data_IF_085515400055
#
_entry.id   IF_085515400055
#
_cell.length_a   1.000
_cell.length_b   1.000
_cell.length_c   1.000
_cell.angle_alpha   90.00
_cell.angle_beta   90.00
_cell.angle_gamma   90.00
#
_symmetry.space_group_name_H-M   'P 1'
#
loop_
_entity.id
_entity.type
_entity.pdbx_description
1 polymer ?
#
# COMPACT_ATOMS: atom_id res chain seq x y z
N UNK A 1 -12.49 25.05 -19.73
CA UNK A 1 -11.02 24.86 -20.08
C UNK A 1 -9.69 25.37 -19.47
N UNK A 2 -8.97 24.69 -18.12
CA UNK A 2 -7.99 25.67 -17.23
C UNK A 2 -6.73 25.59 -18.39
N UNK A 3 -6.03 26.88 -18.08
CA UNK A 3 -4.86 26.95 -18.83
C UNK A 3 -3.84 25.96 -19.33
N UNK A 4 -2.98 25.93 -20.35
CA UNK A 4 -2.06 25.29 -20.66
C UNK A 4 -0.96 25.34 -19.54
N UNK A 5 -0.31 26.65 -19.08
CA UNK A 5 0.38 26.68 -18.06
C UNK A 5 -0.03 25.96 -16.64
N UNK A 6 -1.13 25.72 -16.45
CA UNK A 6 -1.39 25.32 -15.29
C UNK A 6 -1.46 23.88 -15.36
N UNK A 7 -1.66 23.38 -16.36
CA UNK A 7 -1.68 21.48 -16.73
C UNK A 7 -0.14 21.00 -16.59
N UNK A 8 0.55 21.88 -17.33
CA UNK A 8 1.69 21.47 -17.22
C UNK A 8 2.67 20.98 -15.40
N UNK A 9 2.21 22.23 -14.92
CA UNK A 9 2.35 21.99 -13.24
C UNK A 9 1.60 20.89 -12.75
N UNK A 10 0.59 20.61 -13.12
CA UNK A 10 -0.21 19.65 -12.22
C UNK A 10 0.04 18.17 -12.67
N UNK A 11 0.91 17.77 -14.20
CA UNK A 11 1.11 16.80 -14.42
C UNK A 11 2.49 16.55 -14.10
N UNK A 12 3.27 17.70 -13.81
CA UNK A 12 4.83 17.49 -12.55
C UNK A 12 4.38 17.14 -11.60
N UNK A 13 3.40 17.98 -10.49
CA UNK A 13 3.57 17.60 -9.15
C UNK A 13 2.87 16.10 -9.16
N UNK A 14 2.26 15.13 -10.11
CA UNK A 14 1.82 13.86 -10.20
C UNK A 14 3.01 12.75 -10.11
N UNK A 15 3.90 13.12 -11.14
CA UNK A 15 5.09 12.11 -11.18
C UNK A 15 5.00 11.57 -10.31
N UNK A 16 4.94 9.97 -10.30
CA UNK A 16 5.56 9.09 -9.16
C UNK A 16 6.74 8.83 -9.28
N UNK A 17 7.88 9.48 -8.50
CA UNK A 17 9.24 8.61 -8.68
C UNK A 17 9.77 7.21 -8.74
N UNK A 18 10.39 7.25 -9.88
CA UNK A 18 11.25 5.66 -10.00
C UNK A 18 12.33 5.86 -9.34
N UNK A 19 12.56 4.64 -8.66
CA UNK A 19 13.94 4.26 -7.88
C UNK A 19 14.18 3.22 -8.77
N UNK A 20 15.57 2.98 -9.14
CA UNK A 20 16.76 1.99 -10.14
C UNK A 20 17.15 1.56 -9.02
N UNK A 21 17.25 0.19 -8.85
CA UNK A 21 18.53 -0.93 -8.52
C UNK A 21 19.35 -1.22 -9.25
N UNK A 22 20.55 -0.59 -9.39
CA UNK A 22 21.59 -1.24 -10.20
C UNK A 22 23.21 -1.75 -9.47
N UNK A 23 23.71 -2.38 -10.12
CA UNK A 23 24.65 -3.07 -9.25
C UNK A 23 25.35 -4.47 -9.87
N UNK A 24 26.94 -4.84 -10.18
CA UNK A 24 27.13 -6.05 -10.27
C UNK A 24 26.27 -7.48 -10.15
N UNK A 25 26.60 -8.52 -11.06
CA UNK A 25 26.03 -9.81 -10.59
C UNK A 25 25.68 -10.34 -9.28
N UNK A 26 24.99 -10.75 -8.64
CA UNK A 26 24.99 -11.24 -7.19
C UNK A 26 25.18 -10.62 -5.70
N UNK A 27 25.09 -9.39 -6.06
CA UNK A 27 25.41 -8.05 -4.85
C UNK A 27 24.26 -7.78 -3.78
N UNK A 28 23.08 -9.18 -4.85
CA UNK A 28 21.76 -9.00 -3.79
C UNK A 28 21.00 -8.07 -4.13
N UNK A 29 20.77 -7.49 -5.29
CA UNK A 29 19.60 -6.71 -5.88
C UNK A 29 18.28 -6.83 -5.94
N UNK A 30 17.61 -8.51 -6.51
CA UNK A 30 16.65 -8.73 -6.06
C UNK A 30 16.31 -9.25 -4.73
N UNK A 31 17.33 -9.41 -3.48
CA UNK A 31 16.86 -9.87 -2.45
C UNK A 31 16.82 -8.44 -1.61
N UNK A 32 16.93 -7.45 -1.59
CA UNK A 32 17.11 -6.00 -1.63
C UNK A 32 15.46 -5.42 -2.07
N UNK A 33 15.32 -5.64 -3.60
CA UNK A 33 14.34 -5.46 -4.07
C UNK A 33 12.89 -6.25 -3.52
N UNK A 34 13.32 -7.37 -2.94
CA UNK A 34 11.99 -8.34 -2.32
C UNK A 34 11.98 -7.91 -1.42
N UNK A 35 12.57 -7.58 -0.17
CA UNK A 35 12.56 -6.75 1.33
C UNK A 35 11.79 -5.85 1.18
N UNK A 36 12.21 -4.58 -0.07
CA UNK A 36 11.56 -3.34 0.32
C UNK A 36 9.87 -3.57 -0.23
N UNK A 37 9.40 -4.48 -0.88
CA UNK A 37 7.94 -4.70 -1.45
C UNK A 37 7.83 -5.31 -0.16
N UNK A 38 8.07 -6.52 0.91
CA UNK A 38 7.56 -6.79 1.99
C UNK A 38 7.15 -7.98 1.68
N UNK A 39 7.29 -9.18 0.39
CA UNK A 39 7.23 -10.08 0.57
C UNK A 39 8.33 -10.82 -0.44
N UNK A 40 8.15 -12.36 0.25
CA UNK A 40 9.22 -13.12 -0.70
C UNK A 40 8.72 -13.57 -2.13
N UNK A 41 9.16 -12.87 -3.49
CA UNK A 41 8.31 -13.54 -4.74
C UNK A 41 8.12 -14.66 -4.52
N UNK A 42 7.04 -15.52 -4.83
CA UNK A 42 6.86 -17.02 -5.01
C UNK A 42 7.14 -17.05 -6.82
N UNK A 43 8.36 -17.41 -6.69
CA UNK A 43 9.15 -18.27 -8.04
C UNK A 43 7.99 -19.55 -7.89
N UNK A 44 7.24 -19.90 -9.10
CA UNK A 44 7.75 -19.93 -10.44
C UNK A 44 6.22 -19.62 -11.33
N UNK A 45 6.51 -19.53 -12.73
CA UNK A 45 5.37 -19.53 -13.69
C UNK A 45 6.31 -19.16 -14.83
N UNK A 46 7.21 -19.86 -15.53
CA UNK A 46 7.84 -20.43 -16.69
C UNK A 46 6.83 -20.09 -17.85
N UNK A 47 6.10 -19.17 -18.25
CA UNK A 47 5.61 -18.72 -19.74
C UNK A 47 6.18 -17.53 -20.48
N UNK A 48 6.72 -17.64 -21.53
CA UNK A 48 7.94 -16.62 -22.23
C UNK A 48 6.41 -15.40 -22.58
N UNK A 49 6.19 -14.28 -22.99
CA UNK A 49 5.81 -13.15 -23.35
C UNK A 49 4.91 -12.26 -22.44
N UNK A 50 5.12 -11.64 -21.20
CA UNK A 50 4.48 -11.01 -20.51
C UNK A 50 5.50 -9.98 -20.12
N UNK A 51 4.56 -8.27 -20.96
CA UNK A 51 5.15 -6.96 -21.15
C UNK A 51 5.69 -6.71 -20.16
N UNK A 52 6.28 -5.11 -19.94
CA UNK A 52 7.15 -4.23 -19.00
C UNK A 52 6.66 -4.10 -17.62
N UNK A 53 5.54 -4.54 -17.20
CA UNK A 53 4.66 -4.04 -16.22
C UNK A 53 5.10 -4.93 -14.89
N UNK A 54 5.60 -5.86 -14.76
CA UNK A 54 6.81 -7.13 -14.19
C UNK A 54 7.50 -6.02 -13.13
N UNK A 55 8.30 -5.34 -13.19
CA UNK A 55 9.33 -4.94 -12.93
C UNK A 55 9.55 -3.48 -12.01
N UNK A 56 8.59 -3.06 -11.99
CA UNK A 56 8.17 -2.14 -10.91
C UNK A 56 7.35 -2.32 -9.58
N UNK A 57 7.80 -1.58 -8.64
CA UNK A 57 6.53 -2.11 -7.61
C UNK A 57 6.77 -0.62 -6.89
N UNK A 58 5.03 -0.32 -6.75
CA UNK A 58 5.19 0.56 -6.12
C UNK A 58 5.85 0.27 -4.04
N UNK A 59 5.98 1.50 -3.73
CA UNK A 59 6.68 1.47 -2.34
C UNK A 59 6.42 3.03 -1.64
N UNK A 60 5.73 2.88 -0.57
CA UNK A 60 5.10 4.08 0.24
C UNK A 60 6.38 3.58 1.65
N UNK A 61 6.81 5.05 1.92
CA UNK A 61 7.82 5.63 2.97
C UNK A 61 7.24 6.87 3.31
N UNK A 62 7.41 6.83 5.05
CA UNK A 62 6.88 8.19 5.30
C UNK A 62 6.16 9.28 4.26
N UNK A 63 5.65 8.69 4.35
CA UNK A 63 4.23 9.51 3.21
C UNK A 63 4.66 9.56 1.71
N UNK A 64 5.72 9.45 1.09
CA UNK A 64 5.67 9.65 -0.14
C UNK A 64 6.09 8.30 -0.78
N UNK A 65 5.24 8.38 -1.55
CA UNK A 65 5.21 7.29 -2.67
C UNK A 65 6.03 6.91 -4.18
N UNK A 66 6.83 6.26 -4.03
CA UNK A 66 7.57 5.75 -5.43
C UNK A 66 7.78 4.47 -5.83
N UNK A 67 7.98 4.25 -7.32
CA UNK A 67 8.30 3.26 -7.84
C UNK A 67 9.71 2.32 -7.73
N UNK A 68 9.86 1.51 -7.00
CA UNK A 68 10.73 0.72 -7.14
C UNK A 68 11.24 -0.18 -8.37
N UNK A 69 12.26 -0.39 -9.20
CA UNK A 69 12.28 -1.29 -9.95
C UNK A 69 13.69 -1.86 -10.24
N UNK A 70 13.73 -2.88 -10.34
CA UNK A 70 14.93 -4.39 -9.95
C UNK A 70 15.45 -4.20 -11.32
N UNK A 71 16.53 -3.47 -12.06
CA UNK A 71 17.16 -3.38 -13.46
C UNK A 71 17.15 -4.96 -14.03
N UNK A 72 17.01 -5.64 -13.37
CA UNK A 72 17.29 -7.06 -13.27
C UNK A 72 19.27 -8.01 -13.53
N UNK A 73 19.17 -9.01 -12.34
CA UNK A 73 19.57 -10.04 -13.05
C UNK A 73 18.32 -10.63 -13.51
N UNK A 74 18.29 -10.62 -14.92
CA UNK A 74 17.27 -11.62 -16.56
C UNK A 74 18.46 -12.65 -16.64
N UNK A 75 18.82 -13.63 -16.65
CA UNK A 75 19.69 -14.37 -16.62
C UNK A 75 20.54 -15.06 -15.88
N UNK A 76 20.78 -16.00 -15.02
CA UNK A 76 21.78 -16.52 -14.36
C UNK A 76 22.13 -17.55 -15.35
N UNK A 77 23.24 -18.12 -15.42
CA UNK A 77 24.49 -18.06 -15.61
C UNK A 77 25.35 -18.69 -16.84
N UNK A 78 24.88 -18.07 -17.76
CA UNK A 78 25.64 -19.15 -19.18
C UNK A 78 26.41 -17.83 -19.92
N UNK A 79 28.17 -18.20 -19.96
CA UNK A 79 28.63 -17.75 -21.07
C UNK A 79 28.65 -16.08 -20.78
N UNK A 80 29.80 -16.10 -20.88
CA UNK A 80 30.98 -14.81 -21.18
C UNK A 80 31.10 -13.63 -21.39
N UNK A 81 29.68 -13.14 -21.95
CA UNK A 81 29.35 -11.89 -22.52
C UNK A 81 28.05 -11.08 -22.42
N UNK A 82 28.50 -9.89 -21.38
CA UNK A 82 27.19 -9.39 -20.86
C UNK A 82 26.45 -8.71 -22.64
N UNK A 83 25.42 -9.52 -22.58
CA UNK A 83 24.41 -9.57 -23.82
C UNK A 83 24.77 -8.19 -24.26
N UNK A 84 24.46 -7.31 -25.57
CA UNK A 84 23.87 -5.85 -25.66
C UNK A 84 22.63 -5.44 -25.34
N UNK A 85 21.70 -6.94 -24.83
CA UNK A 85 20.53 -6.69 -24.76
C UNK A 85 20.40 -6.16 -22.91
N UNK A 86 21.78 -6.34 -22.56
CA UNK A 86 21.48 -6.81 -20.70
C UNK A 86 22.08 -5.11 -20.42
N UNK A 87 23.01 -4.76 -21.15
CA UNK A 87 23.49 -3.26 -20.98
C UNK A 87 22.40 -2.35 -21.29
N UNK A 88 21.70 -2.32 -22.87
CA UNK A 88 20.24 -1.64 -23.02
C UNK A 88 19.33 -1.82 -22.04
N UNK A 89 18.98 -3.06 -21.18
CA UNK A 89 17.76 -2.74 -20.04
C UNK A 89 18.43 -1.64 -18.85
N UNK A 90 19.61 -2.12 -18.43
CA UNK A 90 20.51 -1.24 -17.60
C UNK A 90 20.55 0.02 -17.63
N UNK A 91 20.89 0.23 -19.22
CA UNK A 91 20.44 2.15 -19.36
C UNK A 91 19.37 2.55 -19.45
N UNK A 92 18.09 1.73 -20.14
CA UNK A 92 17.16 2.37 -20.13
C UNK A 92 16.43 2.29 -18.72
N UNK A 93 16.41 1.58 -17.79
CA UNK A 93 16.02 1.38 -16.59
C UNK A 93 16.53 2.45 -15.74
N UNK A 94 18.04 3.28 -15.88
CA UNK A 94 18.84 4.44 -15.15
C UNK A 94 18.26 5.60 -16.10
N UNK A 95 18.22 5.40 -17.38
CA UNK A 95 17.77 6.72 -17.85
C UNK A 95 16.37 7.21 -17.28
N UNK A 96 15.50 6.13 -17.37
CA UNK A 96 14.05 6.22 -16.88
C UNK A 96 13.85 7.36 -15.40
N UNK A 97 14.81 6.10 -14.36
CA UNK A 97 15.09 6.98 -13.00
C UNK A 97 15.29 7.86 -12.63
N UNK A 98 14.44 8.81 -11.38
CA UNK A 98 14.86 9.49 -11.45
C UNK A 98 15.83 10.01 -9.97
N UNK A 99 15.86 8.50 -9.13
CA UNK A 99 16.97 8.16 -8.12
C UNK A 99 17.60 6.74 -8.72
N UNK A 100 18.53 6.51 -8.41
CA UNK A 100 19.63 5.06 -8.57
C UNK A 100 20.38 4.79 -6.93
N UNK A 101 19.91 3.50 -6.89
CA UNK A 101 20.25 2.84 -5.95
C UNK A 101 21.75 1.84 -6.25
N UNK A 102 22.91 2.50 -6.38
CA UNK A 102 24.08 1.43 -6.78
C UNK A 102 24.55 0.83 -5.73
N UNK A 103 23.86 -0.70 -5.50
CA UNK A 103 24.27 -1.63 -4.58
C UNK A 103 25.94 -2.19 -4.62
N UNK A 104 26.57 -2.29 -3.49
CA UNK A 104 27.79 -2.99 -4.03
C UNK A 104 27.57 -4.05 -2.81
N UNK A 105 28.92 -5.06 -2.83
CA UNK A 105 29.03 -6.08 -1.99
C UNK A 105 30.37 -5.39 -0.82
N UNK A 106 29.85 -5.48 0.43
CA UNK A 106 30.86 -5.10 1.49
C UNK A 106 31.12 -6.30 2.00
N UNK A 107 31.55 -7.86 1.37
CA UNK A 107 32.51 -8.84 1.79
C UNK A 107 33.14 -8.46 0.61
N UNK A 108 33.11 -8.34 -0.59
CA UNK A 108 34.30 -8.65 -2.12
C UNK A 108 34.76 -7.40 -1.81
N UNK A 109 33.93 -6.44 -1.55
CA UNK A 109 34.96 -5.20 -1.34
C UNK A 109 34.71 -4.12 -2.76
N UNK A 110 35.38 -3.62 -3.36
CA UNK A 110 35.49 -2.45 -4.47
C UNK A 110 36.52 -3.54 -5.87
N UNK A 111 35.29 -3.61 -6.32
CA UNK A 111 36.04 -4.67 -7.73
C UNK A 111 36.19 -3.62 -9.13
N UNK A 112 36.41 -3.93 -10.01
CA UNK A 112 36.70 -3.24 -11.62
C UNK A 112 35.37 -2.84 -11.96
N UNK A 113 34.67 -3.90 -11.97
CA UNK A 113 32.97 -3.50 -12.51
C UNK A 113 32.14 -2.79 -11.58
N UNK A 114 32.48 -2.55 -10.05
CA UNK A 114 32.26 -1.36 -9.39
C UNK A 114 32.54 -0.05 -9.86
N UNK A 115 33.80 -0.08 -10.06
CA UNK A 115 34.25 0.62 -10.91
C UNK A 115 34.12 1.62 -12.16
N UNK A 116 33.69 0.76 -13.28
CA UNK A 116 33.18 0.93 -14.48
C UNK A 116 31.68 1.26 -14.38
N UNK A 117 30.96 0.39 -13.36
CA UNK A 117 29.09 1.24 -13.05
C UNK A 117 29.28 2.77 -12.87
N UNK A 118 30.40 2.61 -11.53
CA UNK A 118 30.27 4.08 -11.03
C UNK A 118 30.67 5.24 -12.11
N UNK A 119 31.92 4.90 -13.16
CA UNK A 119 32.17 5.73 -14.14
C UNK A 119 31.04 6.10 -15.27
N UNK A 120 30.05 4.93 -15.57
CA UNK A 120 29.19 5.08 -16.32
C UNK A 120 28.04 5.90 -15.13
N UNK A 121 27.42 5.67 -14.16
CA UNK A 121 26.67 6.77 -13.32
C UNK A 121 26.89 8.25 -13.45
N UNK A 122 28.18 8.50 -13.44
CA UNK A 122 28.49 9.65 -12.99
C UNK A 122 28.81 10.31 -14.48
N UNK A 123 29.03 9.65 -15.34
CA UNK A 123 28.37 10.45 -16.70
C UNK A 123 27.40 10.66 -17.08
N UNK A 124 26.16 10.06 -16.69
CA UNK A 124 24.92 10.00 -16.88
C UNK A 124 24.14 11.26 -16.01
N UNK A 125 25.42 11.50 -14.50
CA UNK A 125 24.39 12.58 -14.49
C UNK A 125 23.26 12.43 -13.58
N UNK A 126 23.43 11.12 -13.03
CA UNK A 126 22.17 10.69 -12.18
C UNK A 126 22.47 11.25 -10.64
N UNK A 127 21.24 11.12 -9.60
CA UNK A 127 21.48 10.67 -8.81
C UNK A 127 21.44 10.04 -8.27
N UNK A 128 22.41 9.09 -7.14
CA UNK A 128 22.96 7.90 -6.66
C UNK A 128 22.66 7.94 -5.24
N UNK A 129 22.04 6.95 -4.84
CA UNK A 129 22.53 6.74 -3.33
C UNK A 129 23.37 5.37 -3.41
N UNK A 130 24.42 5.74 -2.43
CA UNK A 130 25.17 4.17 -2.31
C UNK A 130 25.27 3.23 -1.41
N UNK A 131 24.69 1.96 -1.44
CA UNK A 131 24.08 1.07 -0.36
C UNK A 131 25.29 -0.23 -0.74
N UNK A 132 26.47 -0.62 0.73
CA UNK A 132 26.82 -1.49 0.62
C UNK A 132 26.25 -2.72 1.01
N UNK A 133 25.76 -3.62 0.47
CA UNK A 133 25.10 -4.97 1.04
C UNK A 133 25.84 -5.75 1.86
N UNK A 134 25.24 -6.66 2.17
CA UNK A 134 25.80 -8.07 2.95
C UNK A 134 26.51 -7.22 4.37
N UNK A 135 26.37 -6.42 5.03
CA UNK A 135 26.95 -5.73 5.97
C UNK A 135 26.51 -7.04 7.35
N UNK A 136 26.26 -7.92 7.33
CA UNK A 136 26.21 -8.90 8.31
C UNK A 136 27.74 -9.45 8.67
N UNK A 137 28.99 -8.89 8.15
CA UNK A 137 29.79 -9.43 8.71
C UNK A 137 30.49 -8.11 9.53
N UNK A 138 31.32 -8.89 10.54
CA UNK A 138 31.78 -8.06 11.22
C UNK A 138 32.99 -7.65 10.68
N UNK A 139 33.91 -6.26 10.92
CA UNK A 139 35.37 -6.17 10.72
C UNK A 139 35.30 -5.64 9.50
N UNK A 140 34.45 -5.21 9.03
CA UNK A 140 34.36 -4.33 7.22
C UNK A 140 34.33 -2.84 6.68
N UNK A 141 35.27 -2.15 6.59
CA UNK A 141 34.83 -0.65 6.54
C UNK A 141 34.16 -0.20 5.33
N UNK A 142 33.09 -0.02 5.77
CA UNK A 142 31.84 0.67 4.74
C UNK A 142 32.49 1.57 3.96
N UNK A 143 33.29 3.12 4.80
CA UNK A 143 33.86 3.65 4.27
C UNK A 143 34.64 3.73 2.93
N UNK A 144 35.37 3.05 3.00
CA UNK A 144 36.10 2.03 1.74
C UNK A 144 35.14 2.89 0.48
N UNK A 145 34.26 2.42 0.46
CA UNK A 145 33.28 2.65 -0.77
C UNK A 145 33.00 4.24 -1.10
N UNK A 146 33.25 5.26 -0.11
CA UNK A 146 33.42 6.72 -0.84
C UNK A 146 34.07 6.95 -1.97
N UNK A 147 35.16 6.23 -2.12
CA UNK A 147 36.20 5.80 -3.22
C UNK A 147 35.02 5.72 -4.61
N UNK A 148 33.66 5.37 -4.69
CA UNK A 148 33.64 5.25 -5.94
C UNK A 148 32.86 6.77 -6.21
N UNK A 149 32.67 8.13 -5.25
CA UNK A 149 32.19 9.00 -5.62
C UNK A 149 31.13 9.82 -5.39
N UNK A 150 30.00 8.57 -4.68
CA UNK A 150 28.66 8.85 -4.48
C UNK A 150 28.52 9.75 -2.84
N UNK A 151 29.10 9.78 -2.09
CA UNK A 151 29.40 10.19 -0.59
C UNK A 151 29.30 9.10 0.21
N UNK A 152 29.12 9.01 0.96
CA UNK A 152 28.87 8.12 2.50
C UNK A 152 27.79 6.80 1.93
N UNK A 153 28.45 5.61 2.08
CA UNK A 153 27.39 4.87 1.95
C UNK A 153 26.80 3.91 2.97
N UNK A 154 25.18 3.76 2.66
CA UNK A 154 24.48 2.90 3.66
C UNK A 154 24.97 1.67 3.84
N UNK A 155 24.95 1.26 4.51
CA UNK A 155 25.53 -0.26 5.05
C UNK A 155 24.12 -0.87 5.72
N UNK A 156 23.90 -1.69 4.82
CA UNK A 156 22.63 -2.50 5.04
C UNK A 156 22.71 -4.40 4.64
N UNK A 157 22.16 -5.11 5.57
CA UNK A 157 21.88 -6.62 5.32
C UNK A 157 20.73 -6.53 4.75
N UNK A 158 20.34 -6.67 3.21
CA UNK A 158 18.81 -7.45 2.33
C UNK A 158 18.54 -8.35 2.74
N UNK A 159 19.76 -9.42 3.47
CA UNK A 159 18.65 -10.67 3.67
C UNK A 159 18.38 -10.80 5.20
N UNK A 160 18.95 -10.01 6.16
CA UNK A 160 18.60 -9.91 7.76
C UNK A 160 17.65 -8.32 8.04
N UNK A 161 17.71 -7.99 6.49
CA UNK A 161 16.49 -6.36 7.08
C UNK A 161 17.13 -5.58 7.59
N UNK A 162 18.57 -5.41 7.94
CA UNK A 162 19.30 -4.34 8.85
C UNK A 162 19.94 -3.53 7.39
N UNK A 163 19.72 -1.84 7.88
CA UNK A 163 19.99 -0.64 7.12
C UNK A 163 18.99 -0.15 5.94
N UNK A 164 17.67 -1.14 6.04
CA UNK A 164 17.03 -1.11 4.94
C UNK A 164 16.06 0.15 5.34
N UNK A 165 15.56 0.24 6.52
CA UNK A 165 15.21 1.31 7.06
C UNK A 165 15.68 3.00 6.31
N UNK A 166 16.67 2.81 6.88
CA UNK A 166 17.82 3.78 6.74
C UNK A 166 18.08 4.02 5.55
N UNK A 167 18.01 3.17 4.59
CA UNK A 167 18.52 3.22 2.89
C UNK A 167 17.07 4.07 2.59
N UNK A 168 16.10 3.25 2.43
CA UNK A 168 14.55 3.99 2.98
C UNK A 168 14.39 5.92 3.14
N UNK A 169 14.75 5.88 4.46
CA UNK A 169 14.81 6.86 4.83
C UNK A 169 15.81 8.12 3.74
N UNK A 170 16.82 7.75 3.79
CA UNK A 170 17.73 8.16 2.65
C UNK A 170 17.25 8.74 1.46
N UNK A 171 16.34 7.67 0.58
CA UNK A 171 15.62 7.09 -0.84
C UNK A 171 14.65 8.77 -0.32
N UNK A 172 13.23 8.89 0.44
CA UNK A 172 12.49 9.82 0.74
C UNK A 172 13.32 11.07 0.81
N UNK A 173 14.44 11.35 1.95
CA UNK A 173 14.88 12.82 2.06
C UNK A 173 15.51 13.02 0.63
N UNK A 174 16.37 11.83 -0.69
CA UNK A 174 16.78 12.77 -1.88
C UNK A 174 15.55 13.42 -2.57
N UNK A 175 14.75 12.22 -2.81
CA UNK A 175 13.27 12.70 -3.49
C UNK A 175 12.96 13.78 -3.24
N UNK A 176 12.92 14.30 -1.94
CA UNK A 176 12.13 15.49 -1.21
C UNK A 176 13.23 16.64 -1.67
N UNK A 177 14.11 16.66 -1.94
CA UNK A 177 15.50 17.81 -2.63
C UNK A 177 15.36 17.32 -3.43
N UNK A 178 14.77 16.64 -4.54
CA UNK A 178 14.78 16.76 -5.66
C UNK A 178 12.62 17.14 -6.19
N UNK A 179 11.99 17.72 -5.03
CA UNK A 179 10.72 18.40 -5.45
C UNK A 179 9.80 17.78 -5.60
N UNK A 180 10.02 16.36 -5.42
CA UNK A 180 8.92 15.85 -5.08
C UNK A 180 8.23 15.73 -3.79
N UNK A 181 6.86 15.46 -3.80
CA UNK A 181 6.77 15.94 -2.12
C UNK A 181 5.73 14.63 -2.64
N UNK A 182 5.41 14.39 -1.10
CA UNK A 182 3.83 13.51 -1.30
C UNK A 182 3.45 14.03 -1.99
N UNK A 183 2.56 12.91 -2.74
CA UNK A 183 1.23 13.61 -3.88
C UNK A 183 0.70 14.71 -2.88
N UNK A 184 0.41 15.94 -3.04
CA UNK A 184 -0.62 17.33 -2.18
C UNK A 184 -1.75 16.13 -1.66
N UNK A 185 -2.14 16.00 -0.75
CA UNK A 185 -3.38 15.50 -0.33
C UNK A 185 -4.39 15.53 -1.60
N UNK A 186 -4.75 14.09 -2.02
CA UNK A 186 -5.08 14.22 -2.84
C UNK A 186 -6.33 15.30 -2.65
N UNK A 187 -6.72 16.41 -3.82
CA UNK A 187 -7.30 16.99 -4.09
C UNK A 187 -8.57 16.70 -3.54
N UNK A 188 -9.13 16.34 -2.89
CA UNK A 188 -10.52 15.55 -2.25
C UNK A 188 -11.11 14.98 -3.41
N UNK A 189 -10.65 13.90 -4.06
CA UNK A 189 -10.98 13.56 -5.36
C UNK A 189 -12.57 13.47 -4.84
N UNK A 190 -13.26 14.44 -6.11
CA UNK A 190 -14.64 15.21 -5.42
C UNK A 190 -15.75 13.60 -5.32
N UNK A 191 -15.36 12.14 -5.85
CA UNK A 191 -15.46 11.00 -5.87
C UNK A 191 -14.40 9.79 -4.91
N UNK A 192 -15.84 9.01 -4.12
CA UNK A 192 -14.62 8.09 -3.51
C UNK A 192 -14.48 7.07 -4.25
N UNK A 193 -13.60 6.66 -4.25
CA UNK A 193 -12.85 5.09 -5.09
C UNK A 193 -13.44 3.82 -4.04
N UNK A 194 -14.37 3.06 -4.62
CA UNK A 194 -15.04 2.07 -4.27
C UNK A 194 -14.58 0.55 -4.37
N UNK A 195 -14.61 -0.47 -4.04
CA UNK A 195 -14.57 -1.63 -4.70
C UNK A 195 -15.74 -2.90 -3.88
N UNK A 196 -16.29 -3.29 -4.47
CA UNK A 196 -17.12 -3.77 -4.23
C UNK A 196 -17.05 -5.44 -4.38
N UNK A 197 -17.06 -6.17 -2.79
CA UNK A 197 -16.40 -7.36 -2.95
C UNK A 197 -17.99 -7.98 -2.09
N UNK A 198 -16.88 -9.58 -2.01
CA UNK A 198 -18.51 -10.62 -1.86
C UNK A 198 -18.30 -11.60 -2.39
N UNK A 199 -19.34 -12.88 -1.49
CA UNK A 199 -19.05 -14.00 -1.88
C UNK A 199 -20.00 -13.93 -3.59
N UNK A 200 -19.75 -14.96 -4.05
CA UNK A 200 -20.65 -15.26 -5.34
C UNK A 200 -22.44 -15.60 -4.62
N UNK A 201 -23.40 -14.77 -5.67
CA UNK A 201 -24.74 -14.56 -5.54
C UNK A 201 -25.38 -13.73 -4.44
N UNK A 202 -24.61 -12.73 -3.35
CA UNK A 202 -24.73 -12.37 -2.11
C UNK A 202 -25.39 -10.93 -2.86
N UNK A 203 -25.54 -10.73 -4.08
CA UNK A 203 -26.05 -9.25 -5.02
C UNK A 203 -25.24 -8.70 -5.44
N UNK A 204 -23.77 -8.42 -5.50
CA UNK A 204 -22.75 -7.37 -6.00
C UNK A 204 -23.14 -6.85 -6.94
N UNK A 205 -23.75 -7.23 -8.56
CA UNK A 205 -24.01 -6.83 -9.79
C UNK A 205 -25.33 -6.27 -8.95
N UNK A 206 -26.24 -6.41 -8.67
CA UNK A 206 -27.36 -5.83 -8.11
C UNK A 206 -26.96 -4.30 -7.68
N UNK A 207 -26.66 -4.41 -6.08
CA UNK A 207 -25.98 -3.42 -5.67
C UNK A 207 -24.93 -2.14 -6.38
N UNK A 208 -24.20 -2.92 -7.18
CA UNK A 208 -23.57 -2.07 -8.35
C UNK A 208 -25.07 -1.45 -9.00
N UNK A 209 -25.77 -1.92 -9.59
CA UNK A 209 -26.43 -1.03 -10.40
C UNK A 209 -27.38 -0.19 -9.95
N UNK A 210 -28.09 -0.41 -8.43
CA UNK A 210 -28.41 0.45 -7.56
C UNK A 210 -27.43 1.57 -6.58
N UNK A 211 -25.96 1.31 -7.02
CA UNK A 211 -24.97 2.29 -6.68
C UNK A 211 -24.95 3.43 -8.10
N UNK A 212 -25.32 2.67 -9.18
CA UNK A 212 -24.80 3.09 -10.27
C UNK A 212 -25.80 4.76 -10.61
N UNK A 213 -27.18 4.31 -10.25
CA UNK A 213 -28.60 4.62 -10.73
C UNK A 213 -28.62 4.91 -12.73
N UNK A 214 -29.50 5.84 -13.18
CA UNK A 214 -29.91 6.04 -14.34
C UNK A 214 -28.94 6.43 -15.16
N UNK A 215 -28.22 7.41 -14.61
CA UNK A 215 -27.51 8.19 -15.53
C UNK A 215 -25.61 7.72 -14.94
N UNK A 216 -25.37 6.88 -16.37
CA UNK A 216 -23.77 6.82 -16.54
C UNK A 216 -23.52 7.12 -17.43
N UNK A 217 -21.95 7.92 -16.95
CA UNK A 217 -21.12 8.26 -18.00
C UNK A 217 -19.90 6.57 -18.30
N UNK A 218 -19.91 6.11 -19.07
CA UNK A 218 -18.58 5.01 -19.10
C UNK A 218 -17.52 5.93 -19.69
N UNK A 219 -16.32 6.21 -18.05
CA UNK A 219 -15.21 6.89 -18.44
C UNK A 219 -14.38 6.15 -18.72
N UNK A 220 -13.16 6.47 -19.66
CA UNK A 220 -11.99 6.23 -19.71
C UNK A 220 -11.39 5.63 -18.78
N UNK A 221 -10.04 4.66 -19.84
CA UNK A 221 -9.34 3.89 -18.41
C UNK A 221 -8.21 5.32 -17.26
N UNK A 222 -8.55 4.63 -16.33
CA UNK A 222 -7.83 5.80 -15.13
C UNK A 222 -6.18 4.60 -15.06
N UNK A 223 -4.85 5.75 -15.60
CA UNK A 223 -3.54 5.81 -15.79
C UNK A 223 -3.18 4.93 -14.59
N UNK A 224 -2.82 3.68 -14.98
CA UNK A 224 -2.21 2.44 -13.58
C UNK A 224 -3.49 1.24 -13.75
N UNK A 225 -4.06 1.46 -14.21
CA UNK A 225 -5.44 0.45 -14.32
C UNK A 225 -4.88 -0.67 -15.65
N UNK A 226 -5.16 -1.80 -15.96
CA UNK A 226 -5.01 -2.47 -17.21
C UNK A 226 -5.95 -2.38 -17.70
N UNK A 227 -5.76 -2.26 -19.33
CA UNK A 227 -6.60 -2.20 -20.59
C UNK A 227 -8.06 -3.26 -20.31
N UNK A 228 -8.19 -3.77 -19.34
CA UNK A 228 -9.27 -4.60 -19.75
C UNK A 228 -10.44 -4.67 -18.31
N UNK A 229 -10.07 -3.08 -17.36
CA UNK A 229 -10.91 -3.03 -15.90
C UNK A 229 -11.90 -1.90 -16.63
N UNK A 230 -13.34 -2.26 -16.63
CA UNK A 230 -14.11 -1.52 -16.45
C UNK A 230 -14.78 -0.35 -15.38
N UNK A 231 -13.47 1.01 -15.03
CA UNK A 231 -14.70 1.53 -13.73
C UNK A 231 -15.74 2.00 -13.89
N UNK A 232 -16.79 2.18 -13.51
CA UNK A 232 -17.96 2.76 -12.87
C UNK A 232 -17.92 4.39 -12.61
N UNK A 233 -18.22 5.23 -13.17
CA UNK A 233 -18.40 6.26 -12.34
C UNK A 233 -19.69 7.23 -12.36
N UNK A 234 -20.23 7.52 -11.03
CA UNK A 234 -21.09 7.86 -10.39
C UNK A 234 -21.05 9.78 -10.27
N UNK A 235 -22.17 10.86 -9.41
CA UNK A 235 -21.44 12.10 -9.41
C UNK A 235 -20.52 12.07 -8.26
N UNK A 236 -20.68 10.69 -7.53
CA UNK A 236 -19.64 10.94 -5.81
C UNK A 236 -18.68 9.79 -6.17
N UNK A 237 -18.99 8.76 -6.78
CA UNK A 237 -18.35 7.14 -6.71
C UNK A 237 -17.58 6.87 -7.50
N UNK A 238 -16.15 6.42 -7.64
CA UNK A 238 -15.75 5.76 -8.30
C UNK A 238 -15.30 4.40 -8.21
N UNK A 239 -16.26 3.37 -8.82
CA UNK A 239 -16.66 1.97 -8.48
C UNK A 239 -15.56 0.85 -9.15
N UNK A 240 -14.32 0.65 -8.89
CA UNK A 240 -13.24 -0.21 -9.29
C UNK A 240 -13.27 -1.16 -9.41
N UNK A 241 -12.96 -2.04 -11.18
CA UNK A 241 -12.92 -3.23 -11.37
C UNK A 241 -14.53 -3.84 -11.44
N UNK A 242 -15.46 -2.84 -12.01
CA UNK A 242 -16.61 -3.63 -12.20
C UNK A 242 -16.85 -4.89 -13.38
N UNK A 243 -15.87 -5.29 -14.20
CA UNK A 243 -15.34 -6.34 -15.25
C UNK A 243 -16.10 -7.44 -14.33
N UNK A 244 -15.60 -7.64 -12.97
CA UNK A 244 -15.32 -8.93 -12.38
C UNK A 244 -16.77 -9.27 -11.95
N UNK A 245 -17.66 -7.89 -11.71
CA UNK A 245 -18.68 -8.06 -10.74
C UNK A 245 -19.93 -8.58 -12.83
N UNK A 246 -19.71 -8.13 -13.78
CA UNK A 246 -20.22 -8.10 -14.85
C UNK A 246 -20.49 -9.94 -15.35
N UNK A 247 -19.32 -10.38 -15.15
CA UNK A 247 -19.21 -12.03 -15.64
C UNK A 247 -19.81 -13.47 -14.47
N UNK A 248 -21.07 -13.37 -14.84
CA UNK A 248 -21.58 -14.62 -13.73
C UNK A 248 -20.11 -15.71 -14.35
N UNK A 249 -19.17 -15.76 -12.58
CA UNK A 249 -18.79 -17.56 -13.30
C UNK A 249 -19.19 -18.21 -12.97
N UNK A 250 -19.61 -19.27 -13.46
CA UNK A 250 -20.18 -20.73 -13.08
C UNK A 250 -19.75 -21.94 -12.58
N UNK A 251 -18.90 -21.78 -12.30
CA UNK A 251 -17.32 -22.59 -11.06
C UNK A 251 -16.43 -22.49 -10.64
N UNK A 252 -15.99 -23.24 -9.62
CA UNK A 252 -15.17 -23.55 -8.66
C UNK A 252 -13.92 -22.80 -9.44
N UNK A 253 -13.79 -21.52 -8.84
CA UNK A 253 -12.36 -20.93 -8.83
C UNK A 253 -11.96 -20.10 -7.67
N UNK A 254 -12.16 -20.23 -6.66
CA UNK A 254 -12.24 -19.36 -5.04
C UNK A 254 -10.71 -18.67 -5.72
N UNK A 255 -9.60 -19.05 -5.85
CA UNK A 255 -8.29 -18.85 -5.76
C UNK A 255 -8.70 -17.42 -6.62
N UNK A 256 -8.92 -17.76 -8.16
CA UNK A 256 -8.88 -16.01 -9.03
C UNK A 256 -9.79 -15.47 -8.57
N UNK A 257 -10.37 -15.41 -7.97
CA UNK A 257 -11.60 -14.51 -7.01
C UNK A 257 -10.31 -13.22 -6.16
N UNK A 258 -9.75 -14.13 -5.69
CA UNK A 258 -8.67 -13.75 -4.46
C UNK A 258 -7.55 -13.03 -5.00
N UNK A 259 -7.20 -13.30 -6.45
CA UNK A 259 -6.09 -12.29 -6.98
C UNK A 259 -6.52 -11.04 -7.47
N UNK A 260 -7.85 -10.67 -7.92
CA UNK A 260 -8.39 -9.99 -8.66
C UNK A 260 -8.69 -8.76 -7.52
N UNK A 261 -9.69 -9.32 -6.49
CA UNK A 261 -9.80 -8.41 -5.27
C UNK A 261 -8.91 -7.89 -4.46
N UNK A 262 -7.21 -8.40 -4.54
CA UNK A 262 -6.69 -7.41 -4.09
C UNK A 262 -5.63 -6.43 -4.79
N UNK A 263 -6.35 -6.70 -6.29
CA UNK A 263 -6.17 -5.40 -7.10
C UNK A 263 -7.10 -4.52 -7.25
N UNK A 264 -7.97 -4.52 -7.11
CA UNK A 264 -9.15 -3.68 -7.14
C UNK A 264 -9.11 -3.29 -5.47
N UNK A 265 -8.93 -3.42 -4.23
CA UNK A 265 -8.15 -3.09 -3.58
C UNK A 265 -7.42 -2.01 -3.18
N UNK A 266 -6.61 -2.24 -3.94
CA UNK A 266 -5.02 -1.44 -4.31
C UNK A 266 -5.11 0.04 -4.80
N UNK A 267 -6.50 -0.05 -5.75
CA UNK A 267 -6.78 1.79 -6.63
C UNK A 267 -7.94 1.89 -5.61
N UNK A 268 -8.98 1.20 -4.67
CA UNK A 268 -9.82 1.74 -3.40
C UNK A 268 -9.15 2.13 -2.77
N UNK A 269 -10.35 3.10 -2.02
CA UNK A 269 -10.35 4.46 -0.87
C UNK A 269 -10.85 2.71 0.57
N UNK A 270 -12.11 2.62 -0.03
CA UNK A 270 -12.74 2.19 0.81
C UNK A 270 -13.46 0.64 0.03
N UNK A 271 -13.36 -0.63 0.49
CA UNK A 271 -14.17 -1.70 0.19
C UNK A 271 -15.12 -2.51 0.83
N UNK A 272 -16.44 -2.17 0.05
CA UNK A 272 -17.94 -2.21 0.35
C UNK A 272 -17.81 -3.72 -0.03
N UNK A 273 -17.68 -4.68 1.15
CA UNK A 273 -17.93 -6.28 1.40
C UNK A 273 -19.64 -6.72 1.53
N UNK A 274 -19.57 -7.28 0.49
CA UNK A 274 -21.28 -7.42 0.40
C UNK A 274 -21.82 -8.97 0.91
N UNK A 275 -22.75 -8.78 2.19
CA UNK A 275 -23.22 -10.02 2.65
C UNK A 275 -24.48 -10.48 2.49
N UNK A 276 -25.08 -11.45 2.24
CA UNK A 276 -26.34 -11.47 2.26
C UNK A 276 -27.12 -12.09 3.65
N UNK A 277 -28.29 -11.19 3.52
CA UNK A 277 -28.74 -11.13 4.90
C UNK A 277 -30.29 -12.37 5.23
N UNK A 278 -30.17 -13.26 4.11
CA UNK A 278 -30.96 -14.30 3.86
C UNK A 278 -30.20 -15.36 4.33
N UNK A 279 -29.02 -15.57 4.04
CA UNK A 279 -27.41 -16.80 4.41
C UNK A 279 -26.93 -16.40 6.07
N UNK A 280 -26.25 -17.66 6.68
CA UNK A 280 -25.20 -16.89 6.90
C UNK A 280 -24.25 -16.68 7.25
N UNK A 281 -23.33 -16.07 7.82
CA UNK A 281 -22.00 -14.99 7.84
C UNK A 281 -21.04 -16.57 7.79
N UNK A 282 -20.26 -16.56 6.60
CA UNK A 282 -19.47 -17.86 6.35
C UNK A 282 -18.07 -17.14 6.47
N UNK A 283 -17.13 -18.72 6.98
CA UNK A 283 -15.51 -18.06 7.06
C UNK A 283 -15.50 -17.27 5.58
N UNK A 284 -15.92 -17.35 4.59
CA UNK A 284 -15.10 -16.59 3.29
C UNK A 284 -15.61 -15.18 3.40
N UNK A 285 -16.51 -15.10 3.99
CA UNK A 285 -16.84 -13.22 4.56
C UNK A 285 -16.01 -13.17 5.53
N UNK A 286 -15.74 -13.50 6.42
CA UNK A 286 -14.35 -13.26 7.23
C UNK A 286 -13.15 -12.79 6.54
N UNK A 287 -12.90 -14.17 5.77
CA UNK A 287 -11.46 -13.87 5.06
C UNK A 287 -12.01 -12.45 3.86
N UNK A 288 -12.92 -12.36 3.53
CA UNK A 288 -12.68 -11.22 1.97
C UNK A 288 -12.47 -9.94 3.54
N UNK A 289 -12.95 -9.81 4.18
CA UNK A 289 -13.14 -8.71 5.24
C UNK A 289 -11.78 -8.50 5.60
N UNK A 290 -11.00 -9.40 5.78
CA UNK A 290 -9.54 -8.93 6.69
C UNK A 290 -9.03 -9.18 5.45
N UNK A 291 -8.96 -9.40 3.91
CA UNK A 291 -8.60 -8.88 2.82
C UNK A 291 -8.69 -7.42 3.18
N UNK A 292 -9.41 -6.97 3.25
CA UNK A 292 -9.71 -5.19 3.05
C UNK A 292 -8.76 -4.34 4.23
N UNK A 293 -8.89 -5.15 5.27
CA UNK A 293 -7.99 -4.83 6.16
C UNK A 293 -6.20 -4.92 6.59
N UNK A 294 -6.58 -5.77 5.45
CA UNK A 294 -4.96 -6.56 5.45
C UNK A 294 -3.79 -5.26 4.04
N UNK A 295 -4.68 -4.78 3.07
CA UNK A 295 -4.78 -4.02 2.62
C UNK A 295 -4.48 -2.28 2.79
N UNK A 296 -5.11 -2.74 4.21
CA UNK A 296 -5.36 -1.14 5.04
C UNK A 296 -6.31 0.33 3.90
N UNK A 297 -7.57 -0.65 3.30
CA UNK A 297 -8.93 -0.04 3.29
C UNK A 297 -9.68 0.61 4.35
N UNK A 298 -10.77 1.61 4.03
CA UNK A 298 -11.55 1.59 4.80
C UNK A 298 -12.42 -0.03 4.57
N UNK A 299 -13.37 0.48 5.74
CA UNK A 299 -14.45 -0.90 5.58
C UNK A 299 -15.99 -0.38 5.54
N UNK A 300 -16.78 -0.89 4.82
CA UNK A 300 -18.19 -0.64 5.19
C UNK A 300 -18.81 -1.88 4.51
N UNK A 301 -19.57 -3.32 5.80
CA UNK A 301 -20.17 -3.85 5.39
C UNK A 301 -21.83 -3.71 4.88
N UNK A 302 -21.88 -4.19 3.60
CA UNK A 302 -23.25 -4.28 3.44
C UNK A 302 -24.02 -5.15 3.27
N UNK A 303 -24.96 -5.55 4.99
CA UNK A 303 -25.92 -6.60 4.75
C UNK A 303 -26.93 -6.60 3.66
N UNK A 304 -26.91 -7.44 2.52
CA UNK A 304 -27.88 -7.28 1.42
C UNK A 304 -29.15 -8.73 1.39
N UNK A 305 -30.18 -7.90 0.52
CA UNK A 305 -31.46 -8.26 0.65
C UNK A 305 -32.18 -8.85 1.71
N UNK A 306 -32.34 -7.37 2.47
CA UNK A 306 -33.30 -7.35 3.74
C UNK A 306 -34.61 -7.75 3.78
N UNK A 307 -34.88 -7.31 2.35
CA UNK A 307 -36.37 -6.87 1.02
C UNK A 307 -37.16 -8.65 1.68
N UNK A 308 -36.16 -9.90 1.76
CA UNK A 308 -36.29 -10.99 1.64
C UNK A 308 -36.61 -11.61 3.46
N UNK A 309 -36.15 -10.61 3.85
CA UNK A 309 -36.91 -11.30 5.24
C UNK A 309 -37.90 -10.84 6.27
N UNK A 310 -38.79 -11.27 6.93
CA UNK A 310 -40.09 -10.86 7.74
C UNK A 310 -39.46 -10.44 8.71
N UNK A 311 -40.62 -9.59 9.77
CA UNK A 311 -40.52 -8.57 10.51
C UNK A 311 -39.22 -9.34 11.68
N UNK A 312 -39.76 -10.52 12.30
CA UNK A 312 -38.81 -11.37 13.24
C UNK A 312 -37.36 -11.73 12.79
N UNK A 313 -37.26 -12.05 11.44
CA UNK A 313 -35.61 -12.62 11.24
C UNK A 313 -35.05 -10.67 10.84
N UNK A 314 -36.12 -9.78 11.03
CA UNK A 314 -35.28 -8.42 10.80
C UNK A 314 -34.79 -8.02 12.01
N UNK A 315 -35.48 -8.63 13.03
CA UNK A 315 -35.61 -7.78 14.58
C UNK A 315 -34.26 -8.75 14.86
N UNK A 316 -33.81 -10.07 14.62
CA UNK A 316 -32.43 -11.16 15.17
C UNK A 316 -31.61 -10.38 14.46
N UNK A 317 -31.54 -9.76 13.25
CA UNK A 317 -30.56 -9.77 12.40
C UNK A 317 -29.38 -8.59 12.64
N UNK A 318 -29.72 -7.94 13.30
CA UNK A 318 -28.72 -6.84 14.47
C UNK A 318 -28.12 -7.30 15.21
N UNK A 319 -28.51 -7.83 16.09
CA UNK A 319 -28.14 -9.03 17.25
C UNK A 319 -26.50 -9.56 16.56
N UNK A 320 -27.37 -10.88 15.24
CA UNK A 320 -26.41 -11.69 15.07
C UNK A 320 -25.06 -11.25 14.08
N UNK A 321 -25.57 -10.55 13.50
CA UNK A 321 -24.61 -9.65 12.61
C UNK A 321 -23.46 -8.71 13.68
N UNK A 322 -23.73 -8.07 14.61
CA UNK A 322 -23.05 -7.71 15.81
C UNK A 322 -22.26 -8.82 16.47
N UNK A 323 -22.45 -10.00 16.65
CA UNK A 323 -21.99 -10.85 17.51
C UNK A 323 -20.93 -11.63 16.08
N UNK A 324 -21.30 -12.11 14.54
CA UNK A 324 -20.37 -12.45 13.91
C UNK A 324 -19.13 -11.73 13.25
N UNK A 325 -19.77 -10.09 13.56
CA UNK A 325 -18.74 -9.88 12.97
C UNK A 325 -17.85 -8.19 13.95
N UNK A 326 -17.87 -8.76 15.27
CA UNK A 326 -17.31 -8.66 16.17
C UNK A 326 -16.10 -8.17 16.83
N UNK A 327 -15.16 -8.39 15.70
CA UNK A 327 -13.86 -8.56 15.16
C UNK A 327 -13.65 -7.13 14.38
N UNK A 328 -14.63 -6.93 13.55
CA UNK A 328 -14.70 -5.52 13.04
C UNK A 328 -15.60 -4.69 13.81
N UNK A 329 -15.85 -4.36 14.64
CA UNK A 329 -16.43 -3.52 15.82
C UNK A 329 -16.59 -1.82 14.92
N UNK A 330 -15.03 -1.66 14.72
CA UNK A 330 -15.28 -0.34 14.09
C UNK A 330 -16.27 0.14 12.36
N UNK A 331 -16.00 -0.76 12.13
CA UNK A 331 -16.76 -1.09 10.62
C UNK A 331 -18.16 -1.00 10.81
N UNK A 332 -18.97 0.32 9.89
CA UNK A 332 -20.35 0.13 9.70
C UNK A 332 -21.02 -0.92 9.03
N UNK A 333 -22.08 -1.37 9.76
CA UNK A 333 -23.28 -2.33 9.08
C UNK A 333 -23.88 -1.58 8.35
N UNK A 334 -24.16 -1.29 7.11
CA UNK A 334 -25.31 -0.89 6.46
C UNK A 334 -26.35 -1.84 5.70
N UNK A 335 -27.84 -2.28 6.60
CA UNK A 335 -28.36 -2.72 6.40
C UNK A 335 -28.96 -2.58 4.77
N UNK A 336 -28.93 -3.27 3.67
CA UNK A 336 -29.35 -2.78 1.79
C UNK A 336 -30.76 -3.43 1.37
N UNK A 337 -31.31 -3.05 0.65
CA UNK A 337 -31.63 -4.00 -0.41
C UNK A 337 -31.69 -3.69 -1.57
N UNK A 338 -30.51 -3.94 -2.74
CA UNK A 338 -30.64 -3.83 -4.19
C UNK A 338 -31.41 -3.49 -5.02
N UNK A 339 -32.76 -4.23 -4.60
CA UNK A 339 -33.82 -4.80 -4.93
C UNK A 339 -34.72 -3.46 -4.99
N UNK A 340 -35.13 -3.04 -3.84
CA UNK A 340 -36.09 -2.13 -3.32
C UNK A 340 -35.28 -0.56 -3.22
N UNK A 341 -33.84 -0.32 -3.21
CA UNK A 341 -33.03 0.59 -2.71
C UNK A 341 -32.90 1.00 -1.36
N UNK A 342 -33.94 0.29 -0.67
CA UNK A 342 -33.73 0.24 1.19
C UNK A 342 -31.87 0.58 1.37
N UNK A 343 -31.59 1.44 2.02
CA UNK A 343 -29.98 1.94 2.13
C UNK A 343 -29.51 2.00 1.59
N UNK A 344 -29.45 2.10 0.39
CA UNK A 344 -28.46 2.02 -0.98
C UNK A 344 -27.92 3.87 -0.77
N UNK A 345 -28.21 4.70 -0.23
CA UNK A 345 -27.85 6.70 0.27
C UNK A 345 -27.49 6.02 0.93
N UNK A 346 -27.79 5.53 2.17
CA UNK A 346 -26.87 5.40 3.38
C UNK A 346 -25.87 4.95 3.10
N UNK A 347 -25.42 3.57 2.26
CA UNK A 347 -24.01 3.20 1.62
C UNK A 347 -23.44 3.74 1.05
N UNK A 348 -23.91 4.87 0.40
CA UNK A 348 -22.96 5.45 -0.14
C UNK A 348 -22.11 6.85 0.41
N UNK A 349 -23.49 7.25 1.41
CA UNK A 349 -22.69 8.23 2.75
C UNK A 349 -21.59 7.64 3.63
N UNK A 350 -22.62 6.51 4.24
CA UNK A 350 -20.99 5.59 5.02
C UNK A 350 -19.66 5.21 4.19
N UNK A 351 -19.60 5.64 2.45
CA UNK A 351 -18.67 4.95 1.99
C UNK A 351 -17.75 6.59 1.77
N UNK A 352 -18.99 7.67 1.89
CA UNK A 352 -17.77 8.59 1.83
C UNK A 352 -17.36 9.12 3.08
N UNK A 353 -17.85 9.00 4.15
CA UNK A 353 -17.41 9.60 5.81
C UNK A 353 -16.59 8.36 6.19
N UNK A 354 -16.63 7.39 5.60
CA UNK A 354 -15.18 6.24 6.22
C UNK A 354 -14.03 6.53 4.90
N UNK A 355 -14.23 7.04 3.80
CA UNK A 355 -12.68 7.55 3.10
C UNK A 355 -12.26 8.79 4.09
N UNK A 356 -13.09 9.47 4.54
CA UNK A 356 -12.24 10.82 5.27
C UNK A 356 -12.40 10.77 6.56
N UNK A 357 -12.77 9.58 6.80
CA UNK A 357 -11.87 9.29 8.44
C UNK A 357 -10.76 8.30 8.08
N UNK A 358 -10.65 7.78 7.00
CA UNK A 358 -9.46 7.61 6.32
C UNK A 358 -8.31 8.12 6.63
N UNK A 359 -8.46 9.51 6.06
CA UNK A 359 -7.59 10.78 5.19
C UNK A 359 -7.41 11.76 7.17
N UNK A 360 -8.24 11.43 7.86
CA UNK A 360 -7.89 12.70 9.30
C UNK A 360 -6.14 12.79 9.30
N UNK A 361 -5.76 13.44 9.78
CA UNK A 361 -4.44 14.04 10.47
C UNK A 361 -5.02 14.73 11.53
N UNK A 362 -4.17 13.64 12.51
CA UNK A 362 -4.81 14.06 14.04
C UNK A 362 -3.14 15.41 14.17
N UNK A 363 -3.23 16.34 14.71
CA UNK A 363 -2.68 17.28 15.34
C UNK A 363 -1.43 16.71 16.71
N UNK A 364 -0.27 17.10 16.54
CA UNK A 364 0.81 16.51 16.99
C UNK A 364 0.34 16.91 18.63
N UNK A 365 -0.38 17.97 19.08
CA UNK A 365 -0.42 18.54 20.29
C UNK A 365 -1.80 17.47 20.55
N UNK A 366 -2.66 17.78 20.22
CA UNK A 366 -3.85 16.43 19.97
C UNK A 366 -3.72 15.12 20.23
N UNK A 367 -2.58 14.11 19.41
CA UNK A 367 -2.34 13.16 19.50
C UNK A 367 -1.62 13.10 21.20
N UNK A 368 -0.45 13.91 21.59
CA UNK A 368 0.32 13.91 22.70
C UNK A 368 -0.92 14.11 23.95
N UNK A 369 -1.65 15.14 24.04
CA UNK A 369 -2.96 14.94 24.93
C UNK A 369 -3.55 13.69 25.24
N UNK A 370 -4.10 13.24 23.77
CA UNK A 370 -4.51 12.29 24.06
C UNK A 370 -4.09 10.56 24.12
N UNK A 371 -2.33 10.69 24.14
CA UNK A 371 -1.65 9.69 24.96
C UNK A 371 -1.79 9.94 26.38
N UNK A 372 -1.21 11.00 27.09
CA UNK A 372 -1.39 11.20 28.41
C UNK A 372 -2.67 10.74 29.09
N UNK A 373 -3.83 11.39 28.49
CA UNK A 373 -5.23 10.54 28.82
C UNK A 373 -5.03 9.20 29.02
N UNK A 374 -4.82 8.16 27.64
CA UNK A 374 -4.39 6.90 27.60
C UNK A 374 -3.87 5.99 28.32
N UNK A 375 -2.27 6.95 28.86
CA UNK A 375 -1.09 6.56 30.14
C UNK A 375 -2.22 6.37 31.30
N UNK A 376 -3.23 7.72 31.46
CA UNK A 376 -3.86 7.70 32.81
C UNK A 376 -4.75 6.84 33.09
N UNK A 377 -5.77 5.96 32.13
CA UNK A 377 -6.73 5.16 32.24
C UNK A 377 -5.88 4.00 32.02
N UNK A 378 -4.47 3.67 31.52
CA UNK A 378 -3.77 1.98 31.57
C UNK A 378 -2.31 2.71 31.57
N UNK A 379 -1.80 2.70 32.34
CA UNK A 379 -0.70 3.00 32.52
C UNK A 379 0.50 1.99 30.73
N UNK A 380 1.14 2.30 30.69
CA UNK A 380 1.92 1.82 29.36
C UNK A 380 2.88 0.54 30.11
N UNK A 381 2.75 -0.11 29.47
CA UNK A 381 4.09 -1.02 30.07
C UNK A 381 5.23 -1.39 29.57
N UNK A 382 5.58 0.08 29.24
CA UNK A 382 7.33 0.20 28.97
C UNK A 382 7.10 1.89 28.23
N UNK A 383 8.43 2.50 28.72
CA UNK A 383 8.68 4.00 28.59
C UNK A 383 8.27 4.14 27.29
N UNK A 384 7.41 5.36 26.69
CA UNK A 384 7.06 5.54 25.27
C UNK A 384 7.62 6.64 25.09
N UNK A 385 8.76 7.17 24.31
CA UNK A 385 9.76 7.78 23.51
C UNK A 385 8.69 9.28 22.79
N UNK A 386 8.16 8.42 21.60
CA UNK A 386 7.48 9.42 20.93
C UNK A 386 6.43 8.54 20.53
N UNK A 387 5.34 9.50 20.02
CA UNK A 387 3.61 8.66 19.45
C UNK A 387 3.62 9.71 18.65
N UNK A 388 3.36 9.17 16.53
CA UNK A 388 3.18 10.29 16.12
C UNK A 388 2.57 9.73 15.09
N UNK A 389 1.58 10.38 14.75
CA UNK A 389 1.06 9.63 13.14
C UNK A 389 1.75 9.94 12.00
N UNK A 390 1.62 8.70 11.34
CA UNK A 390 3.14 9.10 9.94
C UNK A 390 2.50 8.76 8.59
N UNK A 391 1.51 8.08 8.42
CA UNK A 391 0.70 7.59 7.74
C UNK A 391 -0.97 8.06 7.51
N UNK A 392 -1.97 8.91 7.16
CA UNK A 392 -2.82 8.31 6.72
C UNK A 392 -3.49 7.89 5.27
N UNK A 393 -5.00 6.86 5.30
CA UNK A 393 -5.21 5.85 4.46
C UNK A 393 -3.69 4.51 4.57
N UNK A 394 -4.31 3.73 5.99
CA UNK A 394 -5.00 4.19 6.94
C UNK A 394 -4.36 4.95 8.09
N UNK A 395 -4.65 5.25 8.93
CA UNK A 395 -4.52 5.98 9.70
C UNK A 395 -3.20 5.13 10.80
N UNK A 396 -1.73 5.37 10.66
CA UNK A 396 -0.93 4.70 10.92
C UNK A 396 -0.10 5.82 11.71
N UNK A 397 0.05 5.26 12.84
CA UNK A 397 1.10 5.71 14.36
C UNK A 397 2.56 4.92 14.70
N UNK A 398 3.25 5.96 14.81
CA UNK A 398 4.84 5.25 14.38
C UNK A 398 4.63 5.25 16.27
N UNK A 399 5.25 4.38 16.95
CA UNK A 399 5.86 4.13 18.54
C UNK A 399 6.86 3.75 18.76
N UNK A 400 7.62 4.55 19.58
CA UNK A 400 9.34 4.63 20.11
C UNK A 400 9.21 4.62 21.11
N UNK A 401 9.63 3.47 21.66
CA UNK A 401 9.45 2.54 22.96
C UNK A 401 10.55 2.22 23.31
N UNK A 402 10.46 1.88 24.73
CA UNK A 402 12.13 1.06 25.34
C UNK A 402 11.74 -0.33 24.83
N UNK A 403 10.49 -0.67 24.70
CA UNK A 403 10.62 -2.41 24.85
C UNK A 403 9.68 -2.59 23.67
N UNK A 404 9.25 -3.98 23.17
CA UNK A 404 7.85 -3.70 22.27
C UNK A 404 6.81 -3.25 23.36
N UNK A 405 5.81 -2.57 23.32
CA UNK A 405 4.68 -3.06 23.62
C UNK A 405 3.39 -4.21 23.46
N UNK A 406 2.98 -4.95 24.34
CA UNK A 406 2.14 -6.06 24.55
C UNK A 406 0.65 -5.58 23.02
N UNK A 407 0.39 -6.65 22.04
CA UNK A 407 -0.72 -6.78 21.57
C UNK A 407 -2.10 -6.15 22.37
N UNK A 408 -2.31 -6.61 23.39
CA UNK A 408 -3.46 -6.11 24.22
C UNK A 408 -3.22 -4.57 24.71
N UNK A 409 -2.50 -4.07 24.93
CA UNK A 409 -2.01 -2.62 25.47
C UNK A 409 -2.41 -1.84 23.96
N UNK A 410 -1.71 -2.08 22.73
CA UNK A 410 -2.17 -1.70 21.23
C UNK A 410 -3.61 -1.68 20.81
N UNK A 411 -4.10 -2.79 21.40
CA UNK A 411 -5.76 -3.07 21.88
C UNK A 411 -6.62 -1.94 22.25
N UNK A 412 -6.16 -1.55 23.58
CA UNK A 412 -6.53 -0.49 24.34
C UNK A 412 -6.23 0.82 23.26
N UNK A 413 -5.01 0.96 23.18
CA UNK A 413 -4.82 2.34 22.72
C UNK A 413 -5.70 2.80 21.20
N UNK A 414 -5.80 1.40 19.79
CA UNK A 414 -6.71 1.44 19.25
C UNK A 414 -8.19 1.89 19.70
N UNK A 415 -8.72 1.09 20.74
CA UNK A 415 -10.15 1.63 21.53
C UNK A 415 -10.04 3.19 21.74
N UNK A 416 -9.40 3.22 22.58
CA UNK A 416 -8.83 4.87 23.13
C UNK A 416 -8.66 6.03 22.13
N UNK A 417 -7.88 5.85 20.58
CA UNK A 417 -7.96 6.84 20.07
C UNK A 417 -9.30 6.39 18.89
N UNK A 418 -10.26 5.83 18.74
CA UNK A 418 -11.47 5.58 18.12
C UNK A 418 -12.15 6.09 19.10
N UNK A 419 -12.37 5.71 20.40
CA UNK A 419 -12.96 7.00 21.45
C UNK A 419 -13.07 8.35 21.04
N UNK A 420 -11.71 8.65 20.58
CA UNK A 420 -11.02 10.22 20.79
C UNK A 420 -11.77 10.82 19.68
N UNK A 421 -11.31 9.93 18.73
CA UNK A 421 -11.22 10.42 16.93
C UNK A 421 -12.34 10.05 16.21
N UNK A 422 -12.98 9.22 16.72
CA UNK A 422 -13.56 7.80 15.63
C UNK A 422 -12.96 7.08 14.51
N UNK A 423 -12.31 6.96 13.38
CA UNK A 423 -11.37 6.50 12.40
C UNK A 423 -12.47 5.72 12.11
N UNK A 424 -13.78 5.88 12.04
CA UNK A 424 -15.00 5.21 11.34
C UNK A 424 -14.58 4.06 10.21
N UNK A 425 -14.84 3.01 10.54
CA UNK A 425 -14.61 2.35 8.68
C UNK A 425 -13.04 1.87 8.60
N UNK A 426 -12.09 2.50 9.20
CA UNK A 426 -10.73 2.30 9.01
C UNK A 426 -10.17 1.63 10.23
N UNK A 427 -8.88 0.47 9.79
CA UNK A 427 -7.89 0.00 10.48
C UNK A 427 -7.04 0.98 10.93
N UNK A 428 -6.64 1.16 12.44
CA UNK A 428 -5.73 1.70 13.13
C UNK A 428 -4.45 0.73 12.92
N UNK A 429 -3.61 1.31 12.21
CA UNK A 429 -2.10 0.37 12.24
C UNK A 429 -1.02 0.98 13.01
N UNK A 430 0.05 0.37 14.11
CA UNK A 430 0.88 0.69 14.91
C UNK A 430 2.59 0.43 14.36
N UNK A 431 2.97 1.33 14.26
CA UNK A 431 4.95 0.94 13.81
C UNK A 431 5.70 1.08 14.77
N UNK A 432 5.62 -0.22 15.50
CA UNK A 432 6.90 -0.20 16.67
C UNK A 432 8.19 -0.01 16.41
N UNK A 433 8.86 0.98 16.70
CA UNK A 433 10.54 1.17 16.72
C UNK A 433 11.07 0.89 17.57
N UNK A 434 12.66 0.19 17.99
CA UNK A 434 12.80 0.58 19.26
C UNK A 434 13.76 1.95 19.05
N UNK A 435 14.11 2.51 20.19
CA UNK A 435 15.15 3.33 20.33
C UNK A 435 16.81 3.28 20.16
N UNK A 436 17.16 4.20 19.22
CA UNK A 436 18.98 4.03 18.14
C UNK A 436 19.05 4.75 19.58
N UNK A 437 20.57 3.28 20.18
CA UNK A 437 21.31 3.94 20.90
C UNK A 437 22.18 5.11 20.07
N UNK A 438 22.34 5.97 20.70
CA UNK A 438 23.45 7.05 20.64
C UNK A 438 24.57 6.80 20.91
N UNK A 439 25.56 6.14 19.70
CA UNK A 439 27.05 5.73 20.11
C UNK A 439 27.27 7.61 20.29
N UNK A 440 28.25 7.33 21.63
CA UNK A 440 28.91 8.50 22.46
C UNK A 440 29.92 8.22 21.60
#
# INVERSE_FOLDING_TARGET
MLEPRRKGIIEEMNKIPLVAIVGRVNVGKSTLFNRIIGKPLALVDERPGLTRDRLRKRVEWEGLSFEIMDTGGLFSPDEDQLSEYLRRNIEKGVEEADLVIFLVDLKKGITPYDMEIAEWLRKKGKKVILAANKADVKDKDVLEFTALGFGEPVAISSAHGIGVPELLDRIVEELRRQGYRSAPEVVKADKTRVSILGRPNVGKSSLLNALVGEEVALTSPIPGTTRDSVDVETEDLIIIDTAGIKRKYKDEIEYYAHIRSRRSLRYAEVGIVVIDATDEITRLDKKIINLVIEEGRGLVVAINKIDLLDKERRRELLPYVSGELAFVYFAPKVFTSAKTGEGIELLREMAKKVRDEGYKKIQEGDLLSALEEAANRLAPPTEIYSFKQVASKPPTFKIVSRREIPAHYLRFLERFLREKFDFLGNPILFRQVRPRRKKD
#
